data_IF_240893104860
#
_entry.id   IF_240893104860
#
_cell.length_a   1.000
_cell.length_b   1.000
_cell.length_c   1.000
_cell.angle_alpha   90.00
_cell.angle_beta   90.00
_cell.angle_gamma   90.00
#
_symmetry.space_group_name_H-M   'P 1'
#
loop_
_entity.id
_entity.type
_entity.pdbx_description
1 polymer ?
#
# COMPACT_ATOMS: atom_id res chain seq x y z
N UNK A 1 6.00 9.35 -10.83
CA UNK A 1 4.99 8.40 -10.57
C UNK A 1 4.44 8.13 -9.23
N UNK A 2 3.66 8.49 -8.24
CA UNK A 2 3.68 7.80 -7.24
C UNK A 2 2.13 7.20 -7.19
N UNK A 3 2.16 6.30 -6.59
CA UNK A 3 0.94 5.25 -6.36
C UNK A 3 0.81 4.81 -5.38
N UNK A 4 -0.38 4.89 -5.22
CA UNK A 4 -1.24 5.49 -3.58
C UNK A 4 -1.78 3.45 -3.22
N UNK A 5 -1.40 3.27 -2.54
CA UNK A 5 -1.51 1.31 -2.46
C UNK A 5 -2.71 1.64 -0.75
N UNK A 6 -3.79 1.01 -1.02
CA UNK A 6 -4.38 0.35 0.03
C UNK A 6 -4.83 -0.68 0.31
N UNK A 7 -3.44 -1.20 1.68
CA UNK A 7 -2.93 -2.61 1.87
C UNK A 7 -4.12 -3.25 2.92
N UNK A 8 -5.28 -2.55 2.91
CA UNK A 8 -6.40 -3.57 3.83
C UNK A 8 -6.80 -4.35 2.94
N UNK A 9 -7.82 -5.21 3.56
CA UNK A 9 -8.83 -6.26 3.13
C UNK A 9 -9.42 -5.49 1.26
N UNK A 10 -9.95 -6.48 1.02
CA UNK A 10 -10.56 -6.46 -0.72
C UNK A 10 -12.30 -5.55 -0.02
N UNK A 11 -12.66 -6.51 0.97
CA UNK A 11 -13.76 -6.10 1.85
C UNK A 11 -13.73 -4.00 1.89
N UNK A 12 -13.33 -3.73 2.94
CA UNK A 12 -12.30 -2.49 3.10
C UNK A 12 -12.63 -1.36 2.05
N UNK A 13 -11.96 -2.04 0.87
CA UNK A 13 -11.67 -1.04 0.27
C UNK A 13 -12.81 -0.99 -0.90
N UNK A 14 -13.91 -2.27 -0.89
CA UNK A 14 -15.16 -1.48 -1.89
C UNK A 14 -15.79 -0.95 -0.75
N UNK A 15 -15.75 -0.75 0.48
CA UNK A 15 -16.80 0.05 1.10
C UNK A 15 -16.59 1.25 0.90
N UNK A 16 -14.74 1.91 1.12
CA UNK A 16 -14.51 2.81 1.21
C UNK A 16 -12.90 3.30 0.82
N UNK A 17 -12.50 3.59 -0.22
CA UNK A 17 -10.92 3.82 -0.48
C UNK A 17 -10.75 5.46 -0.54
N UNK A 18 -9.36 5.47 -0.38
CA UNK A 18 -8.86 6.88 -1.13
C UNK A 18 -8.69 7.38 -2.83
N UNK A 19 -9.67 8.34 -3.22
CA UNK A 19 -9.71 8.57 -4.59
C UNK A 19 -7.93 8.14 -5.00
N UNK A 20 -8.42 7.23 -6.05
CA UNK A 20 -6.83 6.59 -7.11
C UNK A 20 -5.93 5.72 -6.49
N UNK A 21 -6.69 5.20 -5.27
CA UNK A 21 -5.88 4.48 -4.53
C UNK A 21 -6.14 2.67 -5.66
N UNK A 22 -4.72 1.95 -5.52
CA UNK A 22 -5.11 0.20 -5.86
C UNK A 22 -5.47 -0.38 -4.24
N UNK A 23 -5.59 -1.65 -4.67
CA UNK A 23 -5.96 -2.31 -3.61
C UNK A 23 -4.89 -3.31 -3.41
N UNK A 24 -3.91 -3.34 -2.55
CA UNK A 24 -2.90 -4.76 -2.60
C UNK A 24 -3.05 -5.19 -0.83
N UNK A 25 -3.78 -6.15 -0.70
CA UNK A 25 -3.78 -6.79 1.04
C UNK A 25 -2.41 -6.96 1.04
N UNK A 26 -2.09 -6.74 2.87
CA UNK A 26 -0.96 -6.46 3.13
C UNK A 26 -0.60 -7.94 2.99
N UNK A 27 -1.59 -9.39 3.01
CA UNK A 27 -1.01 -10.54 3.09
C UNK A 27 -0.52 -11.33 1.65
N UNK A 28 -1.42 -10.68 0.85
CA UNK A 28 -0.83 -10.95 -0.20
C UNK A 28 0.55 -10.27 -1.05
N UNK A 29 0.96 -8.76 -0.32
CA UNK A 29 2.11 -8.43 -0.21
C UNK A 29 3.37 -9.69 0.38
N UNK A 30 3.11 -10.00 1.48
CA UNK A 30 3.83 -10.60 2.67
C UNK A 30 4.14 -11.99 1.51
N UNK A 31 2.88 -12.66 0.69
CA UNK A 31 3.26 -13.68 -0.19
C UNK A 31 3.64 -13.10 -1.23
N UNK A 32 4.30 -11.89 -1.80
CA UNK A 32 4.95 -12.22 -2.90
C UNK A 32 3.97 -11.73 -4.05
N UNK A 33 2.55 -11.61 -3.38
CA UNK A 33 1.62 -11.14 -4.72
C UNK A 33 1.55 -10.17 -4.79
N UNK A 34 2.44 -9.59 -5.48
CA UNK A 34 2.21 -7.98 -5.86
C UNK A 34 1.44 -6.60 -6.67
N UNK A 35 0.44 -7.76 -7.09
CA UNK A 35 -0.24 -7.52 -8.31
C UNK A 35 0.14 -5.98 -9.35
N UNK A 36 -0.11 -5.18 -9.52
CA UNK A 36 0.10 -4.07 -9.88
C UNK A 36 1.34 -3.31 -9.77
N UNK A 37 1.68 -4.23 -9.03
CA UNK A 37 3.46 -3.42 -8.66
C UNK A 37 4.36 -5.09 -9.36
N UNK A 38 3.45 -5.43 -10.17
CA UNK A 38 4.86 -6.61 -10.76
C UNK A 38 5.43 -6.21 -12.18
N UNK A 39 6.49 -5.63 -12.14
CA UNK A 39 7.85 -5.73 -12.83
C UNK A 39 7.80 -4.22 -13.04
N UNK A 40 7.21 -2.97 -12.34
CA UNK A 40 7.39 -1.84 -12.21
C UNK A 40 8.73 -1.50 -11.71
N UNK A 41 9.38 -0.12 -11.98
CA UNK A 41 10.59 -0.23 -11.69
C UNK A 41 10.54 -0.05 -9.89
N UNK A 42 11.83 -0.33 -9.28
CA UNK A 42 11.97 -0.39 -7.58
C UNK A 42 12.09 0.95 -7.28
N UNK A 43 12.51 1.88 -7.73
CA UNK A 43 12.42 3.30 -7.57
C UNK A 43 11.02 3.89 -7.91
N UNK A 44 10.27 3.49 -8.29
CA UNK A 44 8.76 4.29 -8.34
C UNK A 44 8.15 4.51 -6.60
N UNK A 45 7.88 5.91 -6.60
CA UNK A 45 7.59 6.01 -5.22
C UNK A 45 6.19 5.43 -5.12
N UNK A 46 5.85 4.67 -3.40
CA UNK A 46 5.18 4.17 -3.14
C UNK A 46 4.29 4.53 -1.77
N UNK A 47 3.16 4.67 -1.92
CA UNK A 47 2.56 5.45 -0.55
C UNK A 47 1.30 4.51 -0.34
N UNK A 48 1.62 3.94 1.14
CA UNK A 48 0.77 2.91 1.64
C UNK A 48 0.27 3.55 2.68
N UNK A 49 -1.16 3.02 2.89
CA UNK A 49 -2.09 3.38 3.88
C UNK A 49 -2.85 2.18 4.29
N UNK A 50 -3.38 1.86 5.55
CA UNK A 50 -4.19 1.04 6.15
C UNK A 50 -5.46 1.67 6.92
N UNK A 51 -5.93 0.89 8.11
CA UNK A 51 -6.91 1.61 8.81
C UNK A 51 -6.21 2.61 10.18
N UNK A 52 -4.85 2.14 10.60
CA UNK A 52 -4.31 2.92 11.46
C UNK A 52 -2.81 2.89 11.03
N UNK A 53 -2.47 2.27 10.34
CA UNK A 53 -0.73 2.17 10.02
C UNK A 53 0.06 0.95 10.27
N UNK A 54 -0.56 0.29 11.57
CA UNK A 54 0.16 -1.16 11.17
C UNK A 54 0.07 -2.11 10.05
N UNK A 55 -1.16 -2.54 9.68
CA UNK A 55 -0.86 -2.81 8.46
C UNK A 55 0.17 -2.60 7.02
N UNK A 56 0.09 -1.64 7.09
CA UNK A 56 1.09 -0.32 5.81
C UNK A 56 2.59 -0.68 6.30
N UNK A 57 2.71 -0.49 7.93
CA UNK A 57 3.89 -0.82 7.93
C UNK A 57 4.54 -1.95 8.05
N UNK A 58 3.77 -3.47 7.93
CA UNK A 58 4.29 -4.41 7.77
C UNK A 58 4.61 -4.45 6.33
N UNK A 59 3.41 -3.85 5.43
CA UNK A 59 3.69 -3.94 3.70
C UNK A 59 4.70 -2.99 3.41
N UNK A 60 5.17 -2.28 4.09
CA UNK A 60 6.09 -1.13 3.82
C UNK A 60 6.88 -1.89 3.91
N UNK A 61 7.85 -2.81 5.06
CA UNK A 61 9.04 -3.74 5.69
C UNK A 61 8.86 -4.84 4.47
N UNK A 62 8.05 -5.31 4.11
CA UNK A 62 7.69 -6.46 2.92
C UNK A 62 8.48 -6.16 1.34
N UNK A 63 7.52 -4.74 1.43
CA UNK A 63 8.24 -4.25 -0.26
C UNK A 63 10.05 -3.84 -0.29
N UNK A 64 10.40 -3.26 0.90
CA UNK A 64 11.55 -2.67 1.12
C UNK A 64 12.34 -4.15 1.10
N UNK A 65 11.62 -5.05 1.62
CA UNK A 65 12.74 -6.36 1.45
C UNK A 65 12.68 -6.94 -0.04
N UNK A 66 11.85 -6.91 -0.78
CA UNK A 66 11.74 -6.94 -2.07
C UNK A 66 12.76 -6.27 -2.94
N UNK A 67 13.28 -5.08 -2.54
CA UNK A 67 13.77 -3.71 -3.19
C UNK A 67 13.37 -2.94 -3.70
N UNK A 68 11.94 -2.41 -2.97
CA UNK A 68 11.66 -1.12 -3.66
C UNK A 68 12.29 0.04 -2.49
N UNK A 69 12.79 1.16 -2.93
CA UNK A 69 13.49 1.67 -2.27
C UNK A 69 13.12 2.92 -2.23
N UNK A 70 11.52 3.65 -2.13
CA UNK A 70 10.60 4.57 -2.03
C UNK A 70 9.55 4.21 -1.27
N UNK A 71 9.37 3.80 0.00
CA UNK A 71 8.08 3.46 0.55
C UNK A 71 7.76 4.02 1.34
N UNK A 72 6.66 5.03 1.66
CA UNK A 72 5.86 5.72 2.79
C UNK A 72 4.73 4.97 3.69
N UNK A 73 4.89 4.99 4.93
CA UNK A 73 3.45 4.71 5.35
C UNK A 73 2.89 5.38 5.82
N UNK A 74 1.91 6.23 5.06
CA UNK A 74 0.56 7.29 5.15
C UNK A 74 -0.37 6.88 6.53
N UNK A 75 -0.09 5.87 7.14
CA UNK A 75 -0.83 5.62 8.54
C UNK A 75 -2.46 4.93 7.72
N UNK A 76 -3.44 5.77 8.88
CA UNK A 76 -4.67 5.30 8.14
C UNK A 76 -5.76 6.22 7.15
N UNK A 77 -6.62 5.55 6.77
CA UNK A 77 -7.61 6.13 5.63
C UNK A 77 -7.72 7.61 6.06
N UNK A 78 -8.12 7.91 6.89
CA UNK A 78 -8.56 9.56 7.44
C UNK A 78 -6.98 10.20 7.39
N UNK A 79 -6.08 9.90 7.33
CA UNK A 79 -4.99 10.57 7.29
C UNK A 79 -4.90 11.04 5.74
N UNK A 80 -4.68 10.02 5.12
CA UNK A 80 -4.98 9.93 3.26
C UNK A 80 -5.80 11.38 2.72
N UNK A 81 -7.30 10.91 3.40
CA UNK A 81 -8.17 11.67 2.92
C UNK A 81 -7.97 13.01 3.55
N UNK A 82 -6.85 13.17 4.26
CA UNK A 82 -6.94 14.87 4.64
C UNK A 82 -8.13 15.60 5.35
N UNK A 83 -8.57 14.40 6.59
CA UNK A 83 -9.73 14.88 7.32
C UNK A 83 -9.38 14.45 8.99
#
# INVERSE_FOLDING_TARGET
>A
MTLLIDVRTQEEFRERHAPGAENIPVDEICDGKLGILEGISKNTPLELYCRSGHRSETAKEALEFLGFTDVTNLGGLSDVEGV
#
